data_IF_757498780032
#
_entry.id   IF_757498780032
#
_cell.length_a   1.000
_cell.length_b   1.000
_cell.length_c   1.000
_cell.angle_alpha   90.00
_cell.angle_beta   90.00
_cell.angle_gamma   90.00
#
_symmetry.space_group_name_H-M   'P 1'
#
loop_
_entity.id
_entity.type
_entity.pdbx_description
1 polymer ?
#
# COMPACT_ATOMS: atom_id res chain seq x y z
N UNK A 1 -2.20 -20.36 -7.43
CA UNK A 1 -2.26 -21.48 -7.61
C UNK A 1 -2.75 -22.16 -6.10
N UNK A 2 -2.82 -22.80 -5.79
CA UNK A 2 -3.25 -23.49 -4.34
C UNK A 2 -1.99 -23.77 -3.71
N UNK A 3 -1.50 -23.62 -2.27
CA UNK A 3 -0.11 -23.61 -1.42
C UNK A 3 1.20 -23.29 -1.96
N UNK A 4 0.60 -22.45 -3.35
CA UNK A 4 2.00 -21.67 -3.86
C UNK A 4 2.65 -20.73 -2.89
N UNK A 5 3.91 -20.76 -3.30
CA UNK A 5 4.50 -19.36 -2.56
C UNK A 5 5.28 -18.50 -3.97
N UNK A 6 4.74 -17.27 -4.15
CA UNK A 6 5.45 -16.05 -4.97
C UNK A 6 5.90 -14.86 -4.65
N UNK A 7 7.04 -14.89 -5.04
CA UNK A 7 7.81 -13.25 -4.53
C UNK A 7 7.94 -12.85 -6.19
N UNK A 8 7.04 -11.44 -6.27
CA UNK A 8 7.11 -10.39 -7.21
C UNK A 8 7.71 -9.38 -6.95
N UNK A 9 8.44 -8.84 -7.45
CA UNK A 9 8.97 -6.76 -7.59
C UNK A 9 8.67 -6.31 -8.85
N UNK A 10 7.65 -5.35 -8.61
CA UNK A 10 7.07 -4.71 -9.07
C UNK A 10 7.70 -3.03 -9.05
N UNK A 11 8.68 -2.82 -10.05
CA UNK A 11 9.69 -1.38 -9.74
C UNK A 11 8.80 -0.44 -11.26
N UNK A 12 8.71 0.89 -10.42
CA UNK A 12 8.18 1.81 -11.28
C UNK A 12 9.34 2.97 -11.34
N UNK A 13 10.75 2.80 -12.08
CA UNK A 13 11.53 3.58 -12.03
C UNK A 13 11.46 5.05 -13.65
N UNK A 14 12.10 6.48 -13.14
CA UNK A 14 12.24 7.05 -14.23
C UNK A 14 12.85 8.29 -13.66
N UNK A 15 13.46 8.97 -14.89
CA UNK A 15 14.39 10.09 -14.61
C UNK A 15 13.30 11.33 -14.41
N UNK A 16 14.49 12.65 -14.64
CA UNK A 16 13.29 14.22 -14.69
C UNK A 16 13.53 14.65 -15.98
N UNK A 17 14.29 13.84 -17.44
CA UNK A 17 14.60 13.58 -18.78
C UNK A 17 12.99 14.46 -19.46
N UNK A 18 12.01 13.97 -18.86
CA UNK A 18 10.44 14.46 -19.46
C UNK A 18 9.70 14.46 -18.30
N UNK A 19 8.47 15.48 -18.58
CA UNK A 19 6.86 14.68 -17.86
C UNK A 19 6.60 13.74 -18.30
N UNK A 20 6.33 12.96 -17.11
CA UNK A 20 5.27 11.23 -17.79
C UNK A 20 4.55 11.22 -16.89
N UNK A 21 3.09 10.64 -17.28
CA UNK A 21 2.18 10.64 -16.73
C UNK A 21 2.23 8.69 -16.98
N UNK A 22 2.26 8.11 -15.72
CA UNK A 22 1.62 6.84 -15.38
C UNK A 22 0.17 6.20 -14.76
N UNK A 23 -0.52 5.66 -14.92
CA UNK A 23 -1.50 5.33 -14.73
C UNK A 23 -1.59 3.50 -15.02
N UNK A 24 -1.56 3.06 -13.82
CA UNK A 24 -1.22 1.52 -13.47
C UNK A 24 -1.88 0.52 -12.68
N UNK A 25 -2.90 -0.35 -13.26
CA UNK A 25 -3.47 -0.85 -12.42
C UNK A 25 -2.95 -2.90 -11.80
N UNK A 26 -3.19 -3.21 -11.62
CA UNK A 26 -2.47 -4.64 -11.24
C UNK A 26 -4.21 -5.39 -10.27
N UNK A 27 -4.23 -6.30 -10.71
CA UNK A 27 -5.25 -7.39 -9.69
C UNK A 27 -4.33 -8.67 -9.69
N UNK A 28 -4.43 -8.83 -8.19
CA UNK A 28 -4.02 -10.04 -7.25
C UNK A 28 -5.30 -11.16 -6.63
N UNK A 29 -4.70 -12.33 -7.42
CA UNK A 29 -5.28 -13.14 -6.38
C UNK A 29 -4.31 -14.24 -6.14
N UNK A 30 -4.86 -14.65 -4.65
CA UNK A 30 -3.90 -15.21 -3.51
C UNK A 30 -4.73 -16.55 -3.95
N UNK A 31 -4.58 -17.55 -3.85
CA UNK A 31 -5.26 -18.85 -4.01
C UNK A 31 -5.50 -19.08 -2.40
N UNK A 32 -6.00 -20.28 -2.17
CA UNK A 32 -5.91 -21.13 -1.05
C UNK A 32 -5.05 -21.85 -0.10
N UNK A 33 -4.32 -21.12 0.50
CA UNK A 33 -2.80 -21.76 1.79
C UNK A 33 -1.63 -21.22 0.61
N UNK A 34 -2.05 -20.50 -0.65
CA UNK A 34 -0.93 -19.97 -1.00
C UNK A 34 -0.21 -18.48 -0.12
N UNK A 35 0.44 -18.05 -0.61
CA UNK A 35 1.83 -17.15 -0.06
C UNK A 35 2.48 -16.28 -1.31
N UNK A 36 1.67 -15.09 -0.92
CA UNK A 36 2.26 -13.96 -2.22
C UNK A 36 2.93 -12.80 -1.59
N UNK A 37 4.19 -12.65 -1.99
CA UNK A 37 5.09 -11.74 -1.70
C UNK A 37 5.17 -10.17 -2.70
N UNK A 38 4.86 -9.46 -2.78
CA UNK A 38 5.11 -8.33 -3.59
C UNK A 38 5.85 -7.19 -2.99
N UNK A 39 6.95 -6.58 -3.44
CA UNK A 39 7.68 -5.55 -3.27
C UNK A 39 7.20 -4.44 -4.14
N UNK A 40 6.78 -3.15 -3.98
CA UNK A 40 6.62 -2.20 -4.85
C UNK A 40 7.50 -1.46 -4.51
N UNK A 41 8.02 -0.73 -5.86
CA UNK A 41 9.25 0.09 -5.57
C UNK A 41 8.66 1.42 -6.64
N UNK A 42 8.69 2.63 -6.12
CA UNK A 42 8.18 3.74 -6.93
C UNK A 42 9.54 5.05 -6.91
N UNK A 43 10.28 4.88 -7.53
CA UNK A 43 11.52 5.73 -8.06
C UNK A 43 11.38 6.41 -9.06
N UNK A 44 10.66 7.42 -9.53
CA UNK A 44 10.34 8.33 -10.38
C UNK A 44 11.03 9.57 -10.14
N UNK A 45 11.45 10.60 -10.99
CA UNK A 45 11.83 11.93 -11.25
C UNK A 45 10.60 12.87 -10.47
N UNK A 46 10.94 13.69 -10.28
CA UNK A 46 10.09 14.87 -10.24
C UNK A 46 9.00 15.43 -10.93
N UNK A 47 9.49 14.93 -11.97
CA UNK A 47 7.95 15.60 -13.13
C UNK A 47 7.61 14.15 -13.36
N UNK A 48 7.08 13.35 -12.74
CA UNK A 48 6.30 12.26 -13.35
C UNK A 48 5.01 12.13 -11.89
N UNK A 49 4.15 12.04 -12.90
CA UNK A 49 2.42 11.57 -12.37
C UNK A 49 2.27 10.52 -12.25
N UNK A 50 2.77 9.60 -11.29
CA UNK A 50 2.09 7.46 -11.14
C UNK A 50 0.95 8.21 -10.14
N UNK A 51 -0.18 7.14 -10.80
CA UNK A 51 -0.94 7.15 -10.02
C UNK A 51 -1.33 5.49 -10.78
N UNK A 52 -1.62 4.72 -9.29
CA UNK A 52 -1.75 3.32 -9.56
C UNK A 52 -2.79 2.51 -8.26
N UNK A 53 -3.36 1.76 -9.11
CA UNK A 53 -4.55 0.79 -8.37
C UNK A 53 -4.00 -0.83 -8.10
N UNK A 54 -4.21 -1.18 -6.50
CA UNK A 54 -3.93 -2.91 -6.48
C UNK A 54 -5.23 -3.26 -6.15
N UNK A 55 -5.70 -3.81 -6.79
CA UNK A 55 -7.00 -4.82 -6.14
C UNK A 55 -6.43 -6.10 -5.66
N UNK A 56 -6.42 -6.89 -4.65
CA UNK A 56 -5.94 -8.31 -4.43
C UNK A 56 -7.24 -8.83 -3.41
N UNK A 57 -7.54 -10.28 -3.98
CA UNK A 57 -8.50 -11.18 -3.48
C UNK A 57 -7.25 -12.41 -2.63
N UNK A 58 -7.91 -12.40 -1.38
CA UNK A 58 -7.17 -13.47 -0.52
C UNK A 58 -7.98 -14.96 -0.05
N UNK A 59 -8.01 -15.77 -0.72
CA UNK A 59 -8.56 -17.00 -0.35
C UNK A 59 -8.27 -17.58 0.86
N UNK A 60 -8.79 -18.85 0.81
CA UNK A 60 -8.71 -19.50 2.46
C UNK A 60 -7.39 -20.09 2.90
N UNK A 61 -7.17 -19.38 4.03
CA UNK A 61 -5.56 -19.72 4.80
C UNK A 61 -4.57 -19.03 3.71
N UNK A 62 -4.87 -18.09 2.67
CA UNK A 62 -4.00 -17.31 1.98
C UNK A 62 -3.55 -16.22 2.58
N UNK A 63 -1.98 -15.95 1.94
CA UNK A 63 -1.25 -14.58 2.87
C UNK A 63 -0.85 -13.79 1.62
N UNK A 64 -1.08 -12.40 1.47
CA UNK A 64 -0.63 -11.44 0.64
C UNK A 64 0.02 -10.73 1.99
N UNK A 65 1.23 -10.69 1.51
CA UNK A 65 2.76 -9.16 1.60
C UNK A 65 2.90 -8.47 1.41
N UNK A 66 2.68 -7.20 1.28
CA UNK A 66 3.43 -6.21 0.48
C UNK A 66 4.19 -5.50 1.32
N UNK A 67 5.27 -5.49 0.48
CA UNK A 67 6.40 -4.18 0.97
C UNK A 67 6.48 -3.04 -0.19
N UNK A 68 5.49 -1.61 0.37
CA UNK A 68 5.64 -0.51 -0.74
C UNK A 68 7.14 0.12 -0.57
N UNK A 69 7.45 1.05 -0.99
CA UNK A 69 8.79 1.80 -0.78
C UNK A 69 8.17 3.27 -1.99
N UNK A 70 8.12 3.63 -1.80
CA UNK A 70 7.48 5.20 -2.61
C UNK A 70 8.75 6.49 -2.01
N UNK A 71 9.83 6.81 -2.88
CA UNK A 71 10.72 7.32 -3.20
C UNK A 71 10.90 8.06 -4.09
N UNK A 72 10.05 8.83 -5.10
CA UNK A 72 10.08 9.31 -6.20
C UNK A 72 8.80 9.44 -6.39
N UNK A 73 8.57 10.43 -7.74
CA UNK A 73 7.38 10.84 -8.40
C UNK A 73 6.94 12.32 -8.00
N UNK A 74 6.51 13.35 -8.77
CA UNK A 74 6.18 14.60 -8.39
C UNK A 74 5.23 14.25 -7.92
N UNK A 75 4.33 13.52 -8.35
CA UNK A 75 3.07 12.83 -7.87
C UNK A 75 3.38 11.73 -7.59
N UNK A 76 2.95 10.69 -6.58
CA UNK A 76 2.55 9.28 -6.25
C UNK A 76 1.55 9.24 -5.64
N UNK A 77 0.34 8.34 -6.24
CA UNK A 77 -0.84 7.76 -5.30
C UNK A 77 -0.71 6.05 -5.92
N UNK A 78 -1.05 5.97 -4.93
CA UNK A 78 -1.45 4.69 -4.79
C UNK A 78 -2.75 4.08 -3.99
N UNK A 79 -3.72 3.43 -4.73
CA UNK A 79 -4.92 3.26 -4.08
C UNK A 79 -4.74 1.16 -3.85
N UNK A 80 -4.73 0.90 -2.36
CA UNK A 80 -4.55 -0.19 -2.67
C UNK A 80 -5.82 -0.82 -1.58
N UNK A 81 -6.42 -1.90 -2.20
CA UNK A 81 -7.62 -2.56 -1.76
C UNK A 81 -7.51 -3.84 -1.65
N UNK A 82 -7.78 -4.24 0.06
CA UNK A 82 -7.31 -5.76 -0.30
C UNK A 82 -8.75 -6.29 0.65
N UNK A 83 -9.27 -7.58 -0.41
CA UNK A 83 -10.16 -8.25 0.13
C UNK A 83 -9.77 -9.71 1.14
N UNK A 84 -10.06 -9.60 2.19
CA UNK A 84 -9.89 -11.23 2.87
C UNK A 84 -11.31 -12.41 2.80
N UNK A 85 -11.30 -12.68 1.59
CA UNK A 85 -12.20 -13.26 1.27
C UNK A 85 -13.22 -14.33 1.71
N UNK A 86 -11.74 -14.95 2.44
CA UNK A 86 -12.28 -16.92 3.00
C UNK A 86 -11.71 -16.75 4.39
N UNK A 87 -11.96 -17.91 5.21
CA UNK A 87 -11.89 -18.44 6.26
C UNK A 87 -9.72 -18.19 6.44
N UNK A 88 -9.94 -17.57 7.13
CA UNK A 88 -8.22 -17.28 7.98
C UNK A 88 -7.37 -16.92 7.26
N UNK A 89 -8.13 -16.01 6.13
CA UNK A 89 -7.05 -15.16 5.10
C UNK A 89 -6.31 -14.33 5.70
N UNK A 90 -5.40 -13.64 5.62
CA UNK A 90 -4.36 -13.17 5.91
C UNK A 90 -3.79 -11.76 5.03
N UNK A 91 -3.29 -9.99 5.27
CA UNK A 91 -2.69 -9.72 4.75
C UNK A 91 -1.65 -8.62 6.03
N UNK A 92 -0.45 -8.69 5.22
CA UNK A 92 0.43 -7.89 5.95
C UNK A 92 0.91 -6.68 5.10
N UNK A 93 0.69 -5.25 5.28
CA UNK A 93 0.97 -4.73 4.40
C UNK A 93 2.16 -3.58 4.94
N UNK A 94 3.62 -3.45 4.72
CA UNK A 94 4.14 -2.39 5.07
C UNK A 94 4.86 -1.42 4.34
N UNK A 95 5.00 -0.35 4.68
CA UNK A 95 5.22 0.65 3.40
C UNK A 95 6.10 2.04 4.19
N UNK A 96 6.86 2.58 3.45
CA UNK A 96 8.22 3.71 3.36
C UNK A 96 7.52 4.55 2.30
N UNK A 97 7.23 5.90 2.88
CA UNK A 97 7.33 6.80 1.97
C UNK A 97 8.27 8.37 2.40
N UNK A 98 8.62 8.82 1.43
CA UNK A 98 10.09 10.18 1.42
C UNK A 98 9.30 11.08 0.43
N UNK A 99 8.29 12.06 0.83
CA UNK A 99 7.80 13.12 0.50
C UNK A 99 8.88 14.50 0.77
N UNK A 100 9.66 14.45 0.16
CA UNK A 100 10.90 15.71 -0.05
C UNK A 100 10.50 17.13 -1.04
N UNK A 101 11.84 17.82 -1.08
CA UNK A 101 11.54 19.20 -2.07
C UNK A 101 9.27 19.28 -2.15
N UNK A 102 9.16 19.18 -3.39
CA UNK A 102 7.56 19.21 -3.38
C UNK A 102 6.79 18.24 -3.87
N UNK A 103 7.57 17.19 -3.25
CA UNK A 103 6.95 15.83 -3.97
C UNK A 103 5.39 15.83 -2.99
N UNK A 104 4.26 15.13 -3.72
CA UNK A 104 2.75 14.80 -3.30
C UNK A 104 3.29 13.32 -3.41
N UNK A 105 2.95 12.69 -2.29
CA UNK A 105 2.67 11.02 -1.70
C UNK A 105 1.13 11.14 -1.68
N UNK A 106 0.57 10.12 -1.61
CA UNK A 106 -1.04 9.89 -1.37
C UNK A 106 -1.22 8.05 -1.50
N UNK A 107 -1.44 7.67 -0.58
CA UNK A 107 -1.49 6.22 -0.17
C UNK A 107 -2.98 5.96 0.53
N UNK A 108 -3.65 5.51 -0.14
CA UNK A 108 -5.18 4.76 0.57
C UNK A 108 -4.96 3.40 0.74
N UNK A 109 -5.16 2.94 1.39
CA UNK A 109 -5.42 1.38 1.71
C UNK A 109 -6.87 1.43 2.41
N UNK A 110 -7.85 0.28 1.67
CA UNK A 110 -8.77 -0.66 2.15
C UNK A 110 -8.68 -1.84 2.30
N UNK A 111 -9.21 -2.11 3.53
CA UNK A 111 -8.79 -3.61 4.05
C UNK A 111 -10.46 -4.29 4.11
N UNK A 112 -11.11 -5.17 3.65
CA UNK A 112 -11.99 -6.01 3.76
C UNK A 112 -12.36 -7.16 4.17
N UNK A 113 -12.37 -7.42 5.87
CA UNK A 113 -12.66 -8.85 6.49
C UNK A 113 -13.84 -8.97 6.28
N UNK A 114 -13.73 -9.87 4.91
CA UNK A 114 -15.43 -10.83 4.36
C UNK A 114 -15.37 -12.04 4.87
N UNK A 115 -14.84 -12.42 5.95
CA UNK A 115 -14.72 -14.07 6.41
C UNK A 115 -14.05 -14.21 8.20
N UNK A 116 -14.38 -15.36 8.01
CA UNK A 116 -14.02 -15.63 9.94
C UNK A 116 -12.75 -15.44 10.07
N UNK A 117 -12.27 -15.11 10.70
CA UNK A 117 -10.60 -15.15 11.25
C UNK A 117 -9.69 -14.89 10.56
N UNK A 118 -9.68 -13.98 9.53
CA UNK A 118 -8.99 -13.28 8.87
C UNK A 118 -8.21 -12.21 9.45
N UNK A 119 -7.19 -12.01 9.30
CA UNK A 119 -6.24 -10.98 10.17
C UNK A 119 -5.36 -10.16 9.09
N UNK A 120 -5.23 -8.87 9.83
CA UNK A 120 -4.93 -7.73 8.48
C UNK A 120 -3.31 -6.78 9.88
N UNK A 121 -2.41 -6.76 9.08
CA UNK A 121 -1.41 -6.07 9.86
C UNK A 121 -0.77 -4.42 8.54
N UNK A 122 -1.28 -3.38 9.51
CA UNK A 122 -0.56 -2.54 8.49
C UNK A 122 0.76 -1.72 9.27
N UNK A 123 2.07 -1.55 8.59
CA UNK A 123 2.62 -0.94 9.11
C UNK A 123 3.36 0.38 8.27
N UNK A 124 3.23 1.25 8.46
CA UNK A 124 3.22 2.42 7.28
C UNK A 124 4.48 3.43 8.13
N UNK A 125 5.44 4.18 7.56
CA UNK A 125 6.67 4.68 8.10
C UNK A 125 6.56 5.35 6.95
N UNK A 126 6.79 7.15 7.27
CA UNK A 126 7.35 8.44 6.14
C UNK A 126 8.48 9.15 7.00
N UNK A 127 8.49 9.95 6.04
CA UNK A 127 9.72 11.37 6.39
C UNK A 127 8.49 12.22 5.46
N UNK A 128 8.17 13.39 5.84
CA UNK A 128 8.37 14.45 4.50
C UNK A 128 8.83 15.77 5.09
N UNK A 129 9.62 16.10 3.96
CA UNK A 129 10.44 17.05 4.15
C UNK A 129 10.33 18.76 2.97
N UNK A 130 10.85 19.46 3.57
CA UNK A 130 10.74 20.53 2.52
C UNK A 130 9.28 21.38 2.46
N UNK A 131 8.61 21.02 1.14
CA UNK A 131 6.99 21.14 1.04
C UNK A 131 6.67 20.39 1.04
N UNK A 132 7.11 18.75 0.82
CA UNK A 132 6.51 17.78 0.74
C UNK A 132 5.59 17.54 1.48
N UNK A 133 4.56 16.91 0.76
CA UNK A 133 3.04 16.74 1.20
C UNK A 133 3.02 14.99 1.08
N UNK A 134 2.03 14.28 2.39
CA UNK A 134 2.16 12.57 2.47
C UNK A 134 0.63 13.14 3.30
N UNK A 135 -0.04 12.13 2.21
CA UNK A 135 -1.57 11.95 2.85
C UNK A 135 -1.51 9.87 2.86
N UNK A 136 -1.51 9.90 3.86
CA UNK A 136 -2.08 8.26 4.46
C UNK A 136 -3.48 8.04 4.79
N UNK A 137 -4.56 7.51 4.31
CA UNK A 137 -5.49 6.81 4.54
C UNK A 137 -5.71 5.48 4.65
N UNK A 138 -6.36 4.77 5.88
CA UNK A 138 -6.31 3.37 6.52
C UNK A 138 -8.01 3.29 6.50
N UNK A 139 -8.68 2.42 5.64
CA UNK A 139 -9.80 2.32 5.83
C UNK A 139 -10.16 0.73 6.11
N UNK A 140 -10.23 -0.04 7.23
CA UNK A 140 -10.54 -1.29 7.90
C UNK A 140 -12.07 -1.78 7.95
N UNK A 141 -12.83 -2.27 6.87
CA UNK A 141 -13.90 -2.56 7.26
C UNK A 141 -14.28 -4.43 7.13
N UNK A 142 -15.33 -4.60 8.13
CA UNK A 142 -15.69 -5.48 8.46
C UNK A 142 -17.08 -6.14 8.49
N UNK A 143 -17.56 -7.32 7.63
CA UNK A 143 -19.17 -7.71 7.55
C UNK A 143 -20.07 -8.09 8.90
N UNK A 144 -19.16 -8.29 9.79
CA UNK A 144 -19.38 -8.50 11.19
C UNK A 144 -18.09 -8.47 12.16
N UNK A 145 -18.37 -7.27 13.35
CA UNK A 145 -17.78 -7.69 14.17
C UNK A 145 -16.95 -8.68 15.02
N UNK A 146 -17.81 -9.57 14.73
CA UNK A 146 -17.27 -11.37 15.38
C UNK A 146 -16.41 -11.81 14.42
N UNK A 147 -16.10 -11.87 12.96
CA UNK A 147 -15.50 -12.32 12.09
C UNK A 147 -13.68 -11.27 12.04
N UNK A 148 -13.26 -10.12 12.31
CA UNK A 148 -12.47 -9.97 12.48
C UNK A 148 -11.22 -10.35 13.30
N UNK A 149 -10.14 -11.20 12.83
CA UNK A 149 -9.83 -11.88 13.93
C UNK A 149 -8.72 -10.88 14.56
N UNK A 150 -8.35 -9.62 13.92
CA UNK A 150 -6.69 -8.94 14.43
C UNK A 150 -6.35 -8.30 13.19
N UNK A 151 -6.45 -6.65 13.75
CA UNK A 151 -6.09 -5.97 12.53
C UNK A 151 -5.23 -4.41 13.50
N UNK A 152 -4.04 -4.24 13.12
CA UNK A 152 -2.95 -3.60 13.86
C UNK A 152 -2.79 -2.54 12.36
N UNK A 153 -2.75 -1.07 12.71
CA UNK A 153 -2.59 -0.10 11.92
C UNK A 153 -2.12 1.12 12.67
N UNK A 154 -0.48 0.73 12.17
CA UNK A 154 0.72 1.68 12.73
C UNK A 154 1.28 2.49 11.69
N UNK A 155 0.19 3.83 11.11
CA UNK A 155 1.05 5.31 10.69
C UNK A 155 1.68 5.87 11.37
N UNK A 156 3.40 5.99 11.30
CA UNK A 156 4.21 6.64 11.65
C UNK A 156 4.99 7.53 10.95
N UNK A 157 4.95 9.07 11.14
CA UNK A 157 5.03 10.14 10.45
C UNK A 157 6.14 10.98 11.00
N UNK A 158 7.14 11.48 10.10
CA UNK A 158 8.55 12.17 10.47
C UNK A 158 8.50 13.49 9.66
N UNK A 159 7.84 14.69 10.35
CA UNK A 159 7.87 15.87 9.92
C UNK A 159 9.40 16.59 10.23
N UNK A 160 10.27 16.57 8.89
CA UNK A 160 11.37 17.26 9.26
C UNK A 160 11.47 18.68 8.83
N UNK A 161 10.76 19.10 8.61
CA UNK A 161 10.55 20.59 8.63
C UNK A 161 9.01 21.38 8.69
N UNK A 162 9.01 22.69 8.71
CA UNK A 162 7.81 23.21 9.11
C UNK A 162 6.77 23.22 7.77
N UNK A 163 7.15 23.15 6.75
CA UNK A 163 6.27 23.68 5.48
C UNK A 163 6.27 22.24 5.09
N UNK A 164 6.65 20.59 5.71
CA UNK A 164 5.86 19.64 5.37
C UNK A 164 4.42 19.50 5.41
N UNK A 165 4.13 18.23 5.08
CA UNK A 165 2.36 18.32 5.32
C UNK A 165 2.48 16.80 5.40
N UNK A 166 1.20 16.26 6.67
CA UNK A 166 0.92 14.80 7.07
C UNK A 166 -0.45 14.93 7.33
N UNK A 167 -1.29 14.24 6.14
CA UNK A 167 -2.68 14.12 5.92
C UNK A 167 -2.98 12.75 6.54
N UNK A 168 -3.61 12.29 7.77
CA UNK A 168 -4.30 11.19 8.43
C UNK A 168 -5.53 11.03 7.85
N UNK A 169 -6.85 10.38 7.62
CA UNK A 169 -8.00 10.00 7.08
C UNK A 169 -7.75 9.09 7.60
N UNK A 170 -9.04 8.82 8.55
CA UNK A 170 -9.82 7.34 9.10
C UNK A 170 -11.26 7.65 8.47
#
# INVERSE_FOLDING_TARGET
>A
ARGSTARIILRHDGDDAAERFVNAVADVEVGADAVLHLYRLLSQGDRSFHIERIEATVGQRGTFVLHDAQLGAGLGRLDLNVRLAAPQAAAELTGLFLADGSRHLDTHLHVDHLAVGTRSLQDYRGIAAGRGRAVFSLVAGSASAAEVGYLVARPYVTLATPWAVFEQAT
#
